data_IF_787188966506
#
_entry.id   IF_787188966506
#
_cell.length_a   1.000
_cell.length_b   1.000
_cell.length_c   1.000
_cell.angle_alpha   90.00
_cell.angle_beta   90.00
_cell.angle_gamma   90.00
#
_symmetry.space_group_name_H-M   'P 1'
#
loop_
_entity.id
_entity.type
_entity.pdbx_description
1 polymer ?
#
# COMPACT_ATOMS: atom_id res chain seq x y z
N UNK A 1 7.95 4.06 -2.98
CA UNK A 1 6.54 3.27 -2.60
C UNK A 1 6.98 2.43 -1.23
N UNK A 2 8.02 2.42 -0.76
CA UNK A 2 8.38 1.96 0.86
C UNK A 2 8.29 3.42 1.58
N UNK A 3 7.44 3.89 2.59
CA UNK A 3 7.95 5.09 3.14
C UNK A 3 9.88 5.18 4.08
N UNK A 4 10.03 6.47 4.00
CA UNK A 4 11.60 6.13 4.36
C UNK A 4 11.01 7.34 5.44
N UNK A 5 11.85 7.40 7.00
CA UNK A 5 12.06 8.87 7.57
C UNK A 5 13.27 9.59 6.89
N UNK A 6 12.44 10.78 7.09
CA UNK A 6 12.95 12.12 6.24
C UNK A 6 12.69 12.43 5.01
N UNK A 7 11.64 11.68 4.05
CA UNK A 7 10.62 11.95 3.35
C UNK A 7 9.26 12.77 3.55
N UNK A 8 9.19 13.75 2.54
CA UNK A 8 8.30 14.82 3.30
C UNK A 8 7.02 14.57 2.60
N UNK A 9 6.02 14.77 2.98
CA UNK A 9 4.32 14.48 2.78
C UNK A 9 3.47 15.56 2.45
N UNK A 10 2.92 15.76 1.60
CA UNK A 10 2.06 17.02 1.78
C UNK A 10 0.67 16.08 1.31
N UNK A 11 0.18 16.95 2.03
CA UNK A 11 -1.61 16.20 2.40
C UNK A 11 -2.64 17.03 1.90
N UNK A 12 -3.03 16.54 0.44
CA UNK A 12 -4.14 16.93 0.10
C UNK A 12 -5.44 16.69 0.23
N UNK A 13 -6.61 17.91 1.09
CA UNK A 13 -7.50 18.09 1.70
C UNK A 13 -7.55 18.09 3.15
N UNK A 14 -6.27 18.39 3.79
CA UNK A 14 -5.81 18.25 4.98
C UNK A 14 -7.26 18.86 6.07
N UNK A 15 -7.80 20.05 5.29
CA UNK A 15 -8.51 20.68 6.28
C UNK A 15 -10.16 19.45 6.41
N UNK A 16 -9.68 18.68 5.66
CA UNK A 16 -11.38 17.82 6.14
C UNK A 16 -11.36 16.97 7.10
N UNK A 17 -11.80 16.53 7.58
CA UNK A 17 -12.22 15.79 8.95
C UNK A 17 -11.54 14.83 8.94
N UNK A 18 -11.29 14.15 8.10
CA UNK A 18 -10.59 13.05 7.70
C UNK A 18 -8.88 13.65 7.79
N UNK A 19 -8.91 14.05 6.85
CA UNK A 19 -7.61 14.65 6.51
C UNK A 19 -6.71 15.72 7.37
N UNK A 20 -7.49 16.10 8.40
CA UNK A 20 -7.01 16.74 9.71
C UNK A 20 -6.72 15.43 10.64
N UNK A 21 -7.56 14.44 10.66
CA UNK A 21 -7.42 13.29 11.91
C UNK A 21 -6.16 12.85 11.24
N UNK A 22 -5.97 12.06 9.95
CA UNK A 22 -5.14 11.22 9.68
C UNK A 22 -3.73 12.18 9.93
N UNK A 23 -3.86 13.25 9.39
CA UNK A 23 -2.75 14.16 9.43
C UNK A 23 -2.00 14.29 10.57
N UNK A 24 -3.10 14.47 11.96
CA UNK A 24 -2.32 14.74 13.11
C UNK A 24 -1.21 13.28 13.26
N UNK A 25 -2.39 11.63 13.33
CA UNK A 25 -2.08 11.05 13.38
C UNK A 25 -0.52 10.27 12.70
N UNK A 26 -0.28 10.59 11.28
CA UNK A 26 1.11 10.78 10.53
C UNK A 26 1.64 11.81 11.99
N UNK A 27 1.47 13.06 11.60
CA UNK A 27 2.52 13.86 12.56
C UNK A 27 2.73 13.11 13.90
N UNK A 28 1.94 12.21 14.52
CA UNK A 28 2.29 12.16 16.28
C UNK A 28 3.51 10.64 15.71
N UNK A 29 3.21 9.89 14.67
CA UNK A 29 3.75 8.90 14.45
C UNK A 29 5.38 8.88 13.58
N UNK A 30 5.86 10.24 13.66
CA UNK A 30 7.15 10.70 12.83
C UNK A 30 7.30 10.97 11.16
N UNK A 31 6.00 11.01 10.86
CA UNK A 31 6.12 11.03 9.34
C UNK A 31 5.85 13.21 9.05
N UNK A 32 6.84 13.22 7.88
CA UNK A 32 7.15 14.57 8.41
C UNK A 32 6.15 15.47 7.21
N UNK A 33 4.98 15.70 7.58
CA UNK A 33 4.33 16.40 6.98
C UNK A 33 4.50 18.00 6.96
N UNK A 34 4.55 18.23 5.64
CA UNK A 34 5.27 20.09 5.32
C UNK A 34 4.15 20.74 4.75
N UNK A 35 2.83 20.43 5.02
CA UNK A 35 1.85 21.13 4.59
C UNK A 35 1.01 20.62 3.78
N UNK A 36 -0.34 20.95 3.98
CA UNK A 36 -1.42 20.78 3.08
C UNK A 36 -1.87 21.45 1.93
N UNK A 37 -2.91 21.02 1.04
CA UNK A 37 -3.29 21.61 0.01
C UNK A 37 -5.08 21.92 0.30
N UNK A 38 -5.43 22.97 0.10
CA UNK A 38 -7.04 23.98 -0.16
C UNK A 38 -6.61 24.78 -0.55
N UNK A 39 -7.61 25.00 -2.06
CA UNK A 39 -7.42 26.45 -2.61
C UNK A 39 -7.83 27.47 -1.88
N UNK A 40 -9.18 26.87 -1.13
CA UNK A 40 -10.30 27.86 -0.51
C UNK A 40 -9.38 28.74 0.75
N UNK A 41 -8.64 28.37 1.12
CA UNK A 41 -8.12 28.26 2.32
C UNK A 41 -5.89 28.43 2.13
N UNK A 42 -5.24 28.45 1.38
CA UNK A 42 -4.54 29.20 0.96
C UNK A 42 -3.86 30.27 1.70
N UNK A 43 -2.39 30.22 1.94
CA UNK A 43 -1.92 31.01 2.93
C UNK A 43 -2.60 30.84 4.58
N UNK A 44 -2.89 30.11 4.96
CA UNK A 44 -3.32 29.71 6.35
C UNK A 44 -2.16 28.47 6.85
N UNK A 45 -2.45 28.63 8.13
CA UNK A 45 -1.77 27.12 8.72
C UNK A 45 -3.10 26.91 9.34
N UNK A 46 -3.00 25.13 9.39
CA UNK A 46 -3.65 24.27 9.66
C UNK A 46 -2.92 23.25 10.17
N UNK A 47 -3.24 22.86 11.65
CA UNK A 47 -2.36 21.81 12.77
C UNK A 47 -0.92 21.90 12.71
N UNK A 48 -0.71 23.07 13.02
CA UNK A 48 0.85 23.94 12.20
C UNK A 48 1.29 23.51 11.02
N UNK A 49 1.19 23.35 10.58
CA UNK A 49 1.90 23.72 8.71
C UNK A 49 0.78 24.29 7.91
N UNK A 50 1.71 24.95 7.42
CA UNK A 50 0.80 26.01 6.03
C UNK A 50 0.11 24.96 5.00
N UNK A 51 -0.89 25.85 4.85
CA UNK A 51 -1.85 25.12 3.85
C UNK A 51 -1.74 25.87 2.19
N UNK A 52 -1.32 25.40 1.44
CA UNK A 52 -1.14 25.79 -0.34
C UNK A 52 -2.41 25.61 -0.98
N UNK A 53 -2.37 26.70 -1.93
CA UNK A 53 -3.18 26.51 -3.21
C UNK A 53 -3.58 25.24 -3.99
N UNK A 54 -2.19 24.69 -4.01
CA UNK A 54 -1.64 23.82 -5.35
C UNK A 54 -0.73 23.03 -4.81
N UNK A 55 -0.54 21.39 -5.03
CA UNK A 55 0.96 20.79 -4.90
C UNK A 55 2.06 21.56 -5.72
N UNK A 56 1.66 22.05 -7.01
CA UNK A 56 2.80 23.01 -7.59
C UNK A 56 3.11 24.19 -6.43
N UNK A 57 2.21 25.12 -6.04
CA UNK A 57 2.44 25.61 -5.31
C UNK A 57 3.52 25.36 -4.45
N UNK A 58 3.18 24.32 -3.48
CA UNK A 58 3.99 23.48 -2.40
C UNK A 58 5.06 23.25 -2.83
N UNK A 59 5.19 22.89 -3.77
CA UNK A 59 6.68 21.79 -4.45
C UNK A 59 7.63 23.55 -4.74
N UNK A 60 7.26 24.97 -5.24
CA UNK A 60 7.86 25.64 -5.10
C UNK A 60 8.67 26.59 -3.97
N UNK A 61 7.66 25.98 -2.98
CA UNK A 61 8.15 26.68 -1.57
C UNK A 61 9.46 25.61 -1.15
N UNK A 62 9.27 24.04 -1.00
CA UNK A 62 10.11 22.85 -0.31
C UNK A 62 9.64 21.95 -1.00
N UNK A 63 10.50 20.87 -0.62
CA UNK A 63 10.74 19.62 -1.25
C UNK A 63 9.19 18.74 -0.84
N UNK A 64 8.90 18.25 -1.91
CA UNK A 64 7.52 17.17 -1.52
C UNK A 64 7.81 15.89 -2.46
N UNK A 65 8.53 14.85 -1.32
CA UNK A 65 8.44 13.71 -2.12
C UNK A 65 7.46 12.69 -1.95
N UNK A 66 6.26 12.86 -1.51
CA UNK A 66 4.81 12.18 -1.35
C UNK A 66 3.60 13.25 -1.09
N UNK A 67 3.15 12.50 -1.89
CA UNK A 67 1.62 13.34 -2.02
C UNK A 67 0.52 12.45 -1.21
N UNK A 68 -0.49 12.50 -0.64
CA UNK A 68 -1.45 11.90 0.11
C UNK A 68 -2.84 12.76 -0.12
N UNK A 69 -3.85 12.10 -0.73
CA UNK A 69 -4.84 12.42 -1.44
C UNK A 69 -6.07 11.95 -0.42
N UNK A 70 -6.72 13.20 0.14
CA UNK A 70 -8.19 12.97 0.92
C UNK A 70 -9.46 13.71 0.34
N UNK A 71 -9.13 13.73 -1.32
CA UNK A 71 -10.43 14.38 -1.79
C UNK A 71 -11.21 13.83 -2.50
N UNK A 72 -12.33 14.28 -2.47
CA UNK A 72 -13.72 13.19 -2.74
C UNK A 72 -13.36 12.62 -4.59
N UNK A 73 -14.00 11.84 -4.61
CA UNK A 73 -13.74 10.97 -6.32
C UNK A 73 -14.10 12.16 -7.05
N UNK A 74 -14.81 12.85 -7.50
CA UNK A 74 -15.28 13.45 -8.62
C UNK A 74 -14.17 15.24 -8.68
N UNK A 75 -13.34 15.10 -7.42
CA UNK A 75 -12.13 16.05 -7.29
C UNK A 75 -10.93 15.62 -7.64
N UNK A 76 -10.82 14.15 -7.06
CA UNK A 76 -9.44 13.14 -6.78
C UNK A 76 -8.30 13.67 -7.92
N UNK A 77 -8.94 13.07 -9.65
CA UNK A 77 -7.94 13.50 -11.02
C UNK A 77 -7.71 14.54 -10.44
N UNK A 78 -8.18 15.67 -10.38
CA UNK A 78 -7.43 17.25 -10.49
C UNK A 78 -6.31 17.26 -9.50
N UNK A 79 -6.96 16.80 -8.17
CA UNK A 79 -5.82 16.43 -7.42
C UNK A 79 -4.39 15.73 -7.55
N UNK A 80 -4.38 14.83 -7.90
CA UNK A 80 -3.94 13.64 -8.43
C UNK A 80 -2.76 14.04 -9.45
N UNK A 81 -3.07 14.92 -10.54
CA UNK A 81 -2.96 15.52 -11.97
C UNK A 81 -1.33 16.39 -11.36
N UNK A 82 -2.54 17.66 -10.16
CA UNK A 82 -1.30 18.70 -9.63
C UNK A 82 0.05 17.79 -9.17
N UNK A 83 -0.32 17.09 -8.08
CA UNK A 83 0.77 16.57 -7.61
C UNK A 83 1.29 15.77 -8.66
N UNK A 84 0.81 15.53 -9.95
CA UNK A 84 2.05 14.63 -10.99
C UNK A 84 2.61 16.24 -11.41
N UNK A 85 1.91 16.96 -11.84
CA UNK A 85 2.80 18.03 -12.42
C UNK A 85 3.64 18.90 -11.12
N UNK A 86 3.40 18.48 -10.42
CA UNK A 86 4.45 19.34 -8.92
C UNK A 86 5.89 18.64 -9.33
N UNK A 87 5.75 17.14 -10.03
CA UNK A 87 6.67 16.41 -9.71
C UNK A 87 6.90 15.48 -8.43
N UNK A 88 5.84 15.13 -7.78
CA UNK A 88 6.22 14.24 -6.41
C UNK A 88 6.12 12.78 -6.75
N UNK A 89 7.02 12.53 -5.96
CA UNK A 89 7.89 11.06 -6.56
C UNK A 89 6.97 9.61 -6.22
N UNK A 90 5.76 10.21 -5.36
CA UNK A 90 4.93 8.94 -4.88
C UNK A 90 3.60 9.68 -4.51
N UNK A 91 2.84 9.08 -4.92
CA UNK A 91 1.12 9.70 -4.92
C UNK A 91 -0.40 8.79 -4.70
N UNK A 92 -0.67 9.24 -2.95
CA UNK A 92 -0.91 7.93 -2.24
C UNK A 92 -1.90 8.14 -2.43
N UNK A 93 -3.27 7.75 -3.19
CA UNK A 93 -4.34 7.61 -3.47
C UNK A 93 -5.76 7.25 -2.79
N UNK A 94 -6.01 7.59 -1.37
CA UNK A 94 -6.92 6.76 -0.72
C UNK A 94 -8.29 6.43 -1.29
N UNK A 95 -8.81 7.51 -2.14
CA UNK A 95 -9.93 7.68 -2.74
C UNK A 95 -10.41 6.67 -3.47
N UNK A 96 -11.83 6.20 -2.51
CA UNK A 96 -12.49 4.65 -3.79
C UNK A 96 -13.32 5.79 -4.15
N UNK A 97 -13.87 5.03 -5.49
CA UNK A 97 -14.51 5.15 -6.26
C UNK A 97 -14.55 6.22 -7.37
N UNK A 98 -12.77 6.42 -7.51
CA UNK A 98 -12.36 7.37 -8.77
C UNK A 98 -13.17 7.07 -10.10
N UNK A 99 -13.52 7.83 -10.91
CA UNK A 99 -13.92 7.71 -12.25
C UNK A 99 -13.46 6.65 -13.03
N UNK A 100 -13.57 5.38 -13.85
CA UNK A 100 -12.46 4.36 -14.84
C UNK A 100 -11.97 5.36 -15.56
N UNK A 101 -12.76 6.49 -16.40
CA UNK A 101 -11.99 7.27 -17.40
C UNK A 101 -11.12 8.17 -16.93
N UNK A 102 -11.27 9.26 -15.42
CA UNK A 102 -10.56 9.78 -14.78
C UNK A 102 -9.12 8.98 -14.74
N UNK A 103 -9.28 7.93 -14.39
CA UNK A 103 -8.04 6.90 -13.76
C UNK A 103 -7.38 6.69 -14.73
N UNK A 104 -7.90 6.38 -16.15
CA UNK A 104 -7.55 6.60 -17.69
C UNK A 104 -6.44 7.89 -18.00
N UNK A 105 -6.67 8.89 -18.07
CA UNK A 105 -6.66 10.41 -17.80
C UNK A 105 -5.40 10.53 -16.52
N UNK A 106 -5.35 9.81 -15.61
CA UNK A 106 -4.50 10.09 -14.80
C UNK A 106 -3.29 9.71 -15.67
N UNK A 107 -3.21 7.97 -15.52
CA UNK A 107 -2.35 7.57 -16.38
C UNK A 107 -1.80 7.88 -17.80
N UNK A 108 -2.28 8.83 -18.52
CA UNK A 108 -2.32 9.01 -19.59
C UNK A 108 -1.37 10.59 -19.13
N UNK A 109 -1.95 10.81 -18.04
CA UNK A 109 -0.52 12.23 -17.80
C UNK A 109 0.86 11.35 -16.77
N UNK A 110 0.36 10.64 -16.17
CA UNK A 110 1.95 10.11 -15.41
C UNK A 110 2.73 9.14 -16.60
N UNK A 111 2.39 9.24 -17.58
CA UNK A 111 3.27 8.85 -18.86
C UNK A 111 4.23 9.60 -18.77
N UNK A 112 6.02 9.74 -18.51
CA UNK A 112 6.93 10.36 -19.16
C UNK A 112 7.36 11.15 -17.83
N UNK A 113 6.13 10.82 -16.94
CA UNK A 113 6.84 11.12 -15.48
C UNK A 113 7.49 10.47 -14.47
N UNK A 114 8.26 11.13 -13.37
CA UNK A 114 8.68 10.36 -12.43
C UNK A 114 8.22 9.73 -11.32
N UNK A 115 6.69 10.45 -11.44
CA UNK A 115 5.91 10.13 -10.18
C UNK A 115 5.16 8.37 -10.54
N UNK A 116 5.02 8.19 -9.10
CA UNK A 116 4.26 6.67 -8.67
C UNK A 116 3.02 6.77 -8.36
N UNK A 117 2.02 5.93 -8.46
CA UNK A 117 0.35 5.83 -7.87
C UNK A 117 0.57 4.65 -7.12
N UNK A 118 -0.01 4.75 -6.00
CA UNK A 118 -0.04 3.96 -5.03
C UNK A 118 -2.05 4.25 -4.39
N UNK A 119 -2.55 2.86 -4.68
CA UNK A 119 -4.04 3.06 -5.31
C UNK A 119 -4.47 3.27 -6.69
N UNK A 120 -5.57 3.71 -7.00
CA UNK A 120 -6.96 4.62 -6.03
C UNK A 120 -7.52 3.42 -5.19
N UNK A 121 -7.82 3.44 -3.88
CA UNK A 121 -8.85 3.03 -3.15
C UNK A 121 -7.71 1.82 -2.35
N UNK A 122 -6.95 2.23 -1.83
CA UNK A 122 -5.39 2.10 -0.64
C UNK A 122 -5.43 2.86 0.52
N UNK A 123 -5.45 1.70 1.48
CA UNK A 123 -5.24 2.37 2.77
C UNK A 123 -4.34 2.91 2.94
N UNK A 124 -3.28 2.98 1.90
CA UNK A 124 -1.60 3.26 2.43
C UNK A 124 -0.54 2.88 2.46
N UNK A 125 0.50 2.98 3.06
CA UNK A 125 2.40 2.93 3.12
C UNK A 125 2.35 3.27 4.61
N UNK A 126 2.87 1.72 5.70
CA UNK A 126 3.39 2.20 6.34
C UNK A 126 5.00 1.92 6.81
N UNK A 127 5.83 2.13 7.32
CA UNK A 127 6.82 1.56 7.78
C UNK A 127 7.32 1.65 9.45
N UNK A 128 6.60 0.81 10.25
CA UNK A 128 6.89 0.53 11.52
C UNK A 128 8.27 1.61 12.07
N UNK A 129 7.85 2.05 13.09
CA UNK A 129 8.78 3.21 13.98
C UNK A 129 9.40 4.20 12.60
N UNK A 130 9.03 4.69 11.56
CA UNK A 130 9.32 5.48 10.71
C UNK A 130 8.72 6.66 10.30
N UNK A 131 7.22 6.22 10.89
CA UNK A 131 5.54 6.69 10.06
C UNK A 131 4.79 5.77 9.04
N UNK A 132 3.90 6.10 8.82
CA UNK A 132 3.10 5.98 7.95
C UNK A 132 2.43 7.35 6.73
N UNK A 133 1.09 6.91 5.46
CA UNK A 133 0.89 7.28 4.88
C UNK A 133 -0.42 7.13 4.70
N UNK A 134 -1.27 7.67 5.16
CA UNK A 134 -2.96 7.52 4.71
C UNK A 134 -3.84 7.54 6.28
N UNK A 135 -4.65 6.04 6.15
CA UNK A 135 -5.92 5.55 6.79
C UNK A 135 -5.23 4.26 7.78
N UNK A 136 -3.90 3.90 7.31
CA UNK A 136 -3.95 2.14 8.27
C UNK A 136 -3.32 2.93 9.51
N UNK A 137 -3.73 1.99 10.56
CA UNK A 137 -3.46 2.39 11.81
C UNK A 137 -1.68 2.46 12.21
N UNK A 138 -0.96 3.05 11.79
CA UNK A 138 0.69 2.74 11.98
C UNK A 138 1.19 3.46 13.29
N UNK A 139 0.22 4.09 14.00
CA UNK A 139 0.73 4.69 15.35
C UNK A 139 -0.33 3.64 16.43
N UNK A 140 -0.34 2.36 15.88
CA UNK A 140 -1.04 1.00 16.92
C UNK A 140 0.01 0.08 16.92
N UNK A 141 0.90 0.28 17.89
CA UNK A 141 2.38 -0.60 17.77
C UNK A 141 1.55 -2.42 18.72
N UNK A 142 0.24 -2.79 18.51
CA UNK A 142 -0.15 -3.86 18.18
C UNK A 142 -0.27 -4.55 17.26
N UNK A 143 -0.44 -3.59 16.38
CA UNK A 143 -0.50 -3.93 15.08
C UNK A 143 0.69 -3.69 14.24
N UNK A 144 1.32 -2.69 14.00
CA UNK A 144 2.73 -2.55 13.60
C UNK A 144 3.93 -2.32 14.22
N UNK A 145 4.95 -3.46 14.47
CA UNK A 145 6.08 -3.27 15.44
C UNK A 145 7.45 -3.32 14.22
N UNK A 146 8.03 -2.32 14.28
CA UNK A 146 9.52 -2.60 13.16
C UNK A 146 9.83 -4.35 13.42
N UNK A 147 10.74 -4.96 12.14
CA UNK A 147 10.63 -5.83 12.07
C UNK A 147 11.12 -6.17 10.73
N UNK A 148 11.84 -7.18 10.25
CA UNK A 148 11.70 -7.78 8.90
C UNK A 148 10.69 -8.39 7.67
N UNK A 149 9.62 -8.26 8.04
CA UNK A 149 8.63 -9.04 7.26
C UNK A 149 8.05 -7.74 6.37
N UNK A 150 7.93 -7.59 4.96
CA UNK A 150 7.17 -7.10 3.99
C UNK A 150 6.12 -7.30 4.00
N UNK A 151 4.83 -6.93 3.79
CA UNK A 151 3.61 -6.89 3.87
C UNK A 151 3.09 -6.12 2.70
N UNK A 152 2.19 -6.92 1.54
CA UNK A 152 1.50 -6.18 0.30
C UNK A 152 0.24 -6.71 0.45
N UNK A 153 -0.99 -6.06 0.41
CA UNK A 153 -2.31 -5.90 0.85
C UNK A 153 -3.27 -5.22 -0.68
N UNK A 154 -4.43 -5.85 -1.24
CA UNK A 154 -4.66 -5.23 -1.69
C UNK A 154 -6.04 -4.34 -1.05
N UNK A 155 -6.63 -5.45 0.21
CA UNK A 155 -7.80 -4.76 1.10
C UNK A 155 -6.67 -4.14 2.33
N UNK A 156 -7.09 -2.78 2.38
CA UNK A 156 -6.59 -2.53 4.48
C UNK A 156 -7.06 -3.29 5.69
N UNK A 157 -8.33 -3.54 5.63
CA UNK A 157 -8.91 -4.91 6.32
C UNK A 157 -8.15 -5.97 6.48
N UNK A 158 -7.83 -6.60 5.99
CA UNK A 158 -6.96 -8.01 5.40
C UNK A 158 -5.62 -7.48 5.87
N UNK A 159 -5.15 -6.44 5.37
CA UNK A 159 -3.58 -6.24 5.72
C UNK A 159 -3.59 -5.62 6.74
N UNK A 160 -4.30 -5.01 7.41
CA UNK A 160 -4.35 -4.92 9.21
C UNK A 160 -4.62 -5.98 9.35
N UNK A 161 -5.51 -7.16 9.57
CA UNK A 161 -5.64 -8.10 10.65
C UNK A 161 -4.11 -9.16 10.16
N UNK A 162 -3.65 -9.06 8.49
CA UNK A 162 -2.38 -9.68 8.47
C UNK A 162 -1.16 -9.52 9.31
N UNK A 163 -0.99 -7.87 9.77
CA UNK A 163 0.10 -7.13 10.58
C UNK A 163 -0.03 -7.76 11.84
N UNK A 164 -1.38 -7.82 12.29
CA UNK A 164 -1.74 -7.87 13.62
C UNK A 164 -0.94 -9.53 14.15
N UNK A 165 -1.57 -10.37 13.55
CA UNK A 165 -1.14 -11.75 14.15
C UNK A 165 0.29 -12.12 13.61
N UNK A 166 1.15 -11.66 12.72
CA UNK A 166 2.76 -11.37 12.38
C UNK A 166 3.17 -10.75 13.65
N UNK A 167 2.49 -9.54 14.14
CA UNK A 167 3.27 -8.78 14.96
C UNK A 167 2.30 -9.60 16.63
N UNK A 168 1.68 -10.24 16.96
CA UNK A 168 1.40 -10.96 18.07
C UNK A 168 1.80 -12.23 17.98
N UNK A 169 2.70 -13.18 16.89
CA UNK A 169 3.72 -13.98 16.71
C UNK A 169 4.84 -14.00 17.12
N UNK A 170 5.24 -12.49 17.40
CA UNK A 170 6.92 -12.01 17.26
C UNK A 170 7.25 -11.57 16.11
N UNK A 171 6.33 -11.18 14.69
CA UNK A 171 7.26 -10.84 13.62
C UNK A 171 6.97 -9.66 13.51
N UNK A 172 8.01 -8.77 13.51
CA UNK A 172 7.36 -7.24 12.89
C UNK A 172 7.25 -6.43 11.56
N UNK A 173 7.16 -5.93 11.30
CA UNK A 173 7.38 -5.49 9.34
C UNK A 173 8.45 -4.23 9.51
N UNK A 174 9.07 -4.55 8.40
CA UNK A 174 9.76 -4.07 7.50
C UNK A 174 9.30 -2.74 7.09
N UNK A 175 7.93 -3.13 6.18
CA UNK A 175 6.90 -2.34 5.39
C UNK A 175 5.45 -2.83 5.44
N UNK A 176 4.88 -2.13 5.20
CA UNK A 176 3.60 -2.52 4.58
C UNK A 176 3.20 -1.56 3.35
N UNK A 177 2.54 -2.15 2.35
CA UNK A 177 2.27 -1.52 1.16
C UNK A 177 0.86 -1.81 1.06
N UNK A 178 -0.18 -1.10 1.11
CA UNK A 178 -1.63 -1.23 0.76
C UNK A 178 -1.90 -1.03 -1.02
N UNK A 179 -1.95 -1.87 -1.59
CA UNK A 179 -1.92 -1.71 -3.39
C UNK A 179 -3.29 -0.80 -3.84
N UNK A 180 -4.64 -1.34 -2.97
CA UNK A 180 -5.78 -0.88 -3.28
C UNK A 180 -6.32 -1.65 -3.68
N UNK A 181 -7.75 -1.85 -3.82
CA UNK A 181 -8.85 -2.51 -4.22
C UNK A 181 -9.91 -2.49 -5.56
N UNK A 182 -9.50 -1.46 -6.07
CA UNK A 182 -9.94 -0.73 -7.71
C UNK A 182 -9.35 -1.71 -8.81
N UNK A 183 -10.16 -2.36 -9.50
CA UNK A 183 -10.10 -2.73 -11.14
C UNK A 183 -8.19 -2.25 -11.59
N UNK A 184 -8.50 -0.97 -11.18
CA UNK A 184 -7.22 -0.21 -12.41
C UNK A 184 -6.53 0.69 -11.47
N UNK A 185 -5.19 0.06 -11.15
CA UNK A 185 -4.63 0.75 -9.81
C UNK A 185 -3.06 1.06 -10.36
N UNK A 186 -2.35 2.12 -9.79
CA UNK A 186 -1.04 2.74 -10.04
C UNK A 186 0.16 1.75 -9.85
N UNK A 187 -0.32 1.20 -8.64
CA UNK A 187 0.89 0.46 -8.15
C UNK A 187 0.27 -1.29 -8.39
N UNK A 188 0.99 -2.27 -8.75
CA UNK A 188 0.59 -3.64 -8.97
C UNK A 188 1.38 -4.62 -7.98
N UNK A 189 0.51 -5.96 -7.56
CA UNK A 189 1.59 -6.64 -6.25
C UNK A 189 3.06 -7.22 -6.90
N UNK A 190 2.99 -7.00 -8.36
CA UNK A 190 4.59 -6.92 -8.81
C UNK A 190 5.26 -6.10 -8.64
N UNK A 191 5.00 -4.80 -8.56
CA UNK A 191 5.54 -3.55 -8.40
C UNK A 191 5.86 -3.75 -7.02
N UNK A 192 5.13 -4.16 -6.47
CA UNK A 192 5.03 -3.94 -4.49
C UNK A 192 6.60 -5.28 -4.46
N UNK A 193 6.37 -6.36 -4.74
CA UNK A 193 6.93 -7.08 -4.38
C UNK A 193 8.51 -6.92 -4.88
N UNK A 194 8.77 -6.66 -6.07
CA UNK A 194 9.80 -6.02 -6.34
C UNK A 194 10.58 -5.30 -5.60
N UNK A 195 9.65 -4.15 -5.09
CA UNK A 195 10.41 -2.82 -4.12
C UNK A 195 10.95 -3.55 -3.28
N UNK A 196 10.05 -4.68 -2.29
CA UNK A 196 10.43 -5.45 -1.24
C UNK A 196 11.43 -6.09 -1.31
N UNK A 197 12.12 -6.64 -2.50
CA UNK A 197 13.10 -7.48 -2.76
C UNK A 197 14.36 -6.86 -2.83
N UNK A 198 14.09 -5.50 -3.17
CA UNK A 198 15.20 -4.50 -3.22
C UNK A 198 15.24 -4.13 -2.22
N UNK A 199 14.82 -4.38 -1.14
CA UNK A 199 14.49 -3.40 0.32
C UNK A 199 15.48 -4.54 1.34
N UNK A 200 17.00 -3.81 1.53
CA UNK A 200 17.78 -4.52 2.14
C UNK A 200 17.17 -5.01 4.03
N UNK A 201 16.07 -4.07 4.56
CA UNK A 201 15.44 -4.62 5.60
C UNK A 201 14.64 -5.64 5.68
N UNK A 202 14.60 -5.96 4.26
CA UNK A 202 13.08 -6.98 4.25
C UNK A 202 13.73 -8.16 4.04
N UNK A 203 13.39 -9.36 4.65
CA UNK A 203 13.97 -10.75 4.37
C UNK A 203 13.11 -11.51 4.21
N UNK A 204 11.85 -11.47 4.19
CA UNK A 204 10.30 -12.36 3.94
C UNK A 204 9.42 -11.10 3.70
N UNK A 205 8.33 -11.62 2.38
CA UNK A 205 7.41 -10.86 2.10
C UNK A 205 6.27 -11.96 2.52
N UNK A 206 4.87 -11.38 2.72
CA UNK A 206 3.93 -11.96 2.64
C UNK A 206 2.92 -11.03 2.10
N UNK A 207 2.59 -11.49 0.76
CA UNK A 207 1.29 -11.12 -0.04
C UNK A 207 -0.38 -11.17 0.01
N UNK A 208 -0.96 -10.60 0.61
CA UNK A 208 -1.88 -10.77 0.89
C UNK A 208 -3.01 -10.10 0.19
N UNK A 209 -3.52 -11.47 -0.64
CA UNK A 209 -4.15 -11.20 -2.17
C UNK A 209 -5.78 -11.58 -2.13
N UNK A 210 -6.59 -11.53 -3.30
CA UNK A 210 -8.20 -11.47 -3.11
C UNK A 210 -8.22 -12.43 -4.37
N UNK A 211 -9.43 -12.58 -4.52
CA UNK A 211 -10.46 -13.21 -6.43
C UNK A 211 -10.42 -11.69 -7.05
N UNK A 212 -9.96 -11.84 -8.12
CA UNK A 212 -10.39 -10.97 -9.24
C UNK A 212 -9.23 -10.32 -9.59
N UNK A 213 -9.18 -10.14 -11.09
CA UNK A 213 -7.80 -9.86 -11.79
C UNK A 213 -6.72 -10.86 -11.40
N UNK A 214 -5.67 -10.42 -12.46
CA UNK A 214 -4.03 -11.37 -12.66
C UNK A 214 -3.11 -11.12 -12.27
N UNK A 215 -3.08 -10.25 -10.74
CA UNK A 215 -2.01 -9.27 -10.05
C UNK A 215 -1.54 -10.01 -9.45
N UNK A 216 -1.38 -11.08 -8.90
CA UNK A 216 -0.81 -12.29 -8.05
C UNK A 216 -0.56 -13.67 -8.56
N UNK A 217 -1.17 -13.64 -10.31
CA UNK A 217 -0.24 -14.84 -10.94
C UNK A 217 0.82 -13.98 -11.63
N UNK A 218 1.05 -12.39 -11.71
CA UNK A 218 2.01 -12.03 -12.34
C UNK A 218 3.08 -11.62 -11.32
N UNK A 219 2.74 -11.34 -10.24
CA UNK A 219 3.67 -11.15 -9.19
C UNK A 219 4.34 -12.66 -8.53
N UNK A 220 3.58 -13.70 -8.82
CA UNK A 220 4.02 -15.27 -9.01
C UNK A 220 5.00 -15.39 -9.72
N UNK A 221 5.28 -15.03 -10.53
CA UNK A 221 6.18 -15.04 -11.63
C UNK A 221 7.14 -14.87 -11.45
N UNK A 222 7.29 -13.50 -10.78
CA UNK A 222 8.89 -12.97 -10.32
C UNK A 222 9.06 -13.39 -9.30
N UNK A 223 7.93 -13.84 -8.01
CA UNK A 223 8.39 -14.93 -6.75
C UNK A 223 9.04 -15.85 -7.21
N UNK A 224 8.97 -16.79 -8.19
CA UNK A 224 9.95 -18.06 -8.42
C UNK A 224 11.70 -17.26 -8.90
N UNK A 225 11.89 -16.02 -8.83
CA UNK A 225 13.03 -15.39 -9.26
C UNK A 225 13.88 -15.24 -7.98
N UNK A 226 13.15 -14.71 -6.95
CA UNK A 226 13.04 -14.09 -5.59
C UNK A 226 14.26 -14.92 -4.61
N UNK A 227 15.19 -14.20 -4.30
CA UNK A 227 15.83 -15.50 -2.57
C UNK A 227 15.13 -14.92 -1.39
N UNK A 228 14.03 -14.40 -1.48
CA UNK A 228 13.94 -13.78 -0.22
C UNK A 228 12.18 -14.92 -0.10
N UNK A 229 11.87 -15.73 0.79
CA UNK A 229 10.75 -16.46 0.66
C UNK A 229 9.64 -15.39 0.68
N UNK A 230 8.46 -15.79 0.14
CA UNK A 230 7.05 -15.46 -0.16
C UNK A 230 5.98 -16.86 0.53
N UNK A 231 5.50 -15.45 1.30
CA UNK A 231 4.13 -16.41 1.57
C UNK A 231 2.87 -15.37 0.68
N UNK A 232 1.99 -16.51 1.04
CA UNK A 232 0.39 -15.85 0.40
C UNK A 232 -0.79 -16.16 0.96
N UNK A 233 -1.62 -15.54 1.61
CA UNK A 233 -3.00 -15.67 1.65
C UNK A 233 -4.03 -14.69 0.26
N UNK A 234 -5.06 -15.78 0.25
CA UNK A 234 -5.79 -15.56 -0.41
C UNK A 234 -7.24 -15.23 -0.72
N UNK A 235 -8.01 -14.06 -0.24
CA UNK A 235 -9.12 -13.90 0.29
C UNK A 235 -10.53 -14.07 -0.82
N UNK A 236 -11.49 -15.05 -0.26
CA UNK A 236 -12.61 -15.22 -1.60
C UNK A 236 -12.22 -16.77 -1.55
N UNK A 237 -12.02 -17.69 -0.79
CA UNK A 237 -11.91 -19.22 -1.13
C UNK A 237 -13.54 -20.29 -1.40
N UNK A 238 -14.62 -19.00 -0.40
CA UNK A 238 -16.25 -19.84 -0.61
C UNK A 238 -16.61 -18.80 -0.92
N UNK A 239 -16.25 -17.76 -1.73
CA UNK A 239 -16.91 -16.66 -2.59
C UNK A 239 -17.86 -17.42 -3.63
N UNK A 240 -19.03 -17.29 -4.00
CA UNK A 240 -20.10 -17.98 -4.66
C UNK A 240 -19.23 -17.60 -6.36
N UNK A 241 -19.36 -17.90 -6.93
CA UNK A 241 -19.00 -17.80 -8.91
C UNK A 241 -19.96 -16.62 -9.53
N UNK A 242 -19.30 -15.38 -9.76
CA UNK A 242 -19.72 -14.52 -10.63
C UNK A 242 -20.47 -13.46 -9.57
N UNK A 243 -20.35 -13.51 -8.57
CA UNK A 243 -20.33 -12.21 -7.50
C UNK A 243 -19.43 -11.46 -7.35
N UNK A 244 -19.82 -10.07 -7.51
CA UNK A 244 -18.40 -8.83 -6.96
C UNK A 244 -18.45 -9.15 -5.31
N UNK A 245 -17.56 -8.97 -5.07
CA UNK A 245 -16.68 -9.60 -3.46
C UNK A 245 -16.13 -8.25 -2.68
N UNK A 246 -16.89 -7.49 -2.31
CA UNK A 246 -16.13 -6.42 -1.16
C UNK A 246 -15.94 -5.28 -2.47
N UNK A 247 -14.89 -5.09 -2.66
CA UNK A 247 -13.91 -4.43 -3.84
C UNK A 247 -14.14 -4.78 -5.30
N UNK A 248 -13.93 -2.83 -5.48
CA UNK A 248 -14.77 -2.99 -6.67
C UNK A 248 -13.85 -4.28 -8.32
N UNK A 249 -12.43 -4.30 -7.81
CA UNK A 249 -11.58 -5.33 -8.26
C UNK A 249 -11.82 -6.94 -8.07
N UNK A 250 -12.59 -7.14 -7.45
CA UNK A 250 -12.85 -8.65 -6.83
C UNK A 250 -13.98 -9.38 -7.83
N UNK A 251 -13.94 -9.31 -9.02
CA UNK A 251 -14.70 -9.99 -9.75
C UNK A 251 -13.82 -11.09 -10.76
N UNK A 252 -14.86 -12.41 -10.65
CA UNK A 252 -13.78 -13.53 -11.32
C UNK A 252 -14.68 -13.38 -12.66
N UNK A 253 -14.24 -13.58 -13.68
CA UNK A 253 -14.75 -13.36 -15.03
C UNK A 253 -13.96 -14.35 -15.68
N UNK A 254 -14.86 -15.52 -16.85
CA UNK A 254 -14.27 -16.20 -17.77
C UNK A 254 -13.58 -17.77 -16.84
N UNK A 255 -13.65 -17.93 -15.42
CA UNK A 255 -12.43 -18.83 -15.28
C UNK A 255 -10.91 -18.25 -14.30
N UNK A 256 -10.69 -17.15 -14.97
CA UNK A 256 -9.41 -16.22 -14.49
C UNK A 256 -9.75 -15.62 -13.37
N UNK A 257 -8.47 -15.47 -12.46
CA UNK A 257 -8.79 -14.09 -11.27
C UNK A 257 -9.23 -15.37 -10.17
N UNK A 258 -10.01 -16.48 -10.44
CA UNK A 258 -10.30 -17.28 -9.26
C UNK A 258 -9.26 -17.47 -8.32
N UNK A 259 -9.91 -17.97 -6.89
CA UNK A 259 -8.79 -18.17 -5.43
C UNK A 259 -7.99 -20.05 -6.20
N UNK A 260 -8.96 -20.74 -6.75
CA UNK A 260 -7.90 -22.19 -7.21
C UNK A 260 -6.78 -21.60 -8.79
N UNK A 261 -7.28 -20.49 -9.34
CA UNK A 261 -6.40 -20.45 -10.48
C UNK A 261 -5.00 -19.19 -9.92
N UNK A 262 -5.57 -18.26 -9.07
CA UNK A 262 -4.39 -17.75 -8.04
C UNK A 262 -3.54 -18.62 -6.99
N UNK A 263 -4.06 -19.61 -6.15
CA UNK A 263 -3.46 -20.71 -5.60
C UNK A 263 -2.57 -21.44 -6.45
N UNK A 264 -3.18 -21.88 -7.16
CA UNK A 264 -1.87 -22.88 -8.33
C UNK A 264 -0.79 -21.99 -8.90
N UNK A 265 -1.38 -20.63 -9.29
CA UNK A 265 -0.22 -20.09 -9.85
C UNK A 265 1.02 -20.05 -8.84
N UNK A 266 0.61 -19.55 -7.73
CA UNK A 266 1.36 -18.96 -6.35
C UNK A 266 2.00 -20.22 -5.81
N UNK A 267 1.60 -21.32 -5.68
CA UNK A 267 2.44 -22.91 -5.32
C UNK A 267 3.46 -23.11 -6.69
N UNK A 268 3.18 -22.96 -7.73
CA UNK A 268 3.91 -23.44 -9.15
C UNK A 268 5.03 -22.60 -8.83
N UNK A 269 5.02 -21.15 -8.30
CA UNK A 269 6.14 -20.39 -8.12
C UNK A 269 6.99 -21.09 -7.08
N UNK A 270 6.67 -21.67 -6.02
CA UNK A 270 7.68 -22.25 -4.71
C UNK A 270 6.77 -21.02 -3.66
N UNK A 271 5.34 -20.26 -3.60
CA UNK A 271 5.13 -19.61 -2.96
C UNK A 271 4.44 -20.50 -1.77
N UNK A 272 4.37 -20.39 -0.62
CA UNK A 272 3.62 -20.84 0.33
C UNK A 272 2.13 -20.46 0.76
N UNK A 273 0.90 -20.68 0.17
CA UNK A 273 -0.30 -20.69 0.62
C UNK A 273 -1.38 -20.77 1.51
N UNK A 274 -1.28 -19.62 2.66
CA UNK A 274 -1.91 -20.80 3.41
C UNK A 274 -3.37 -20.59 3.21
N UNK A 275 -4.10 -21.17 4.65
CA UNK A 275 -5.38 -21.24 4.20
C UNK A 275 -6.43 -20.56 4.98
N UNK A 276 -5.43 -20.13 6.22
CA UNK A 276 -5.84 -19.01 7.10
C UNK A 276 -4.76 -17.55 7.41
N UNK A 277 -5.23 -16.45 7.88
CA UNK A 277 -4.15 -15.36 7.64
C UNK A 277 -3.04 -15.43 9.15
N UNK A 278 -3.70 -16.81 10.04
CA UNK A 278 -3.01 -16.85 10.90
C UNK A 278 -1.65 -18.45 10.65
N UNK A 279 -1.82 -18.78 9.96
CA UNK A 279 -0.90 -19.76 8.94
C UNK A 279 0.24 -19.05 8.91
N UNK A 280 0.00 -18.12 8.21
CA UNK A 280 1.36 -17.33 7.93
C UNK A 280 2.32 -17.31 8.83
N UNK A 281 2.04 -16.74 9.71
CA UNK A 281 2.81 -16.74 11.01
C UNK A 281 4.17 -18.10 11.66
N UNK A 282 3.08 -18.90 11.17
CA UNK A 282 4.10 -20.18 11.56
C UNK A 282 4.92 -20.50 10.45
N UNK A 283 4.18 -20.02 9.33
CA UNK A 283 5.12 -20.72 8.17
C UNK A 283 6.41 -19.72 8.51
N UNK A 284 6.24 -18.28 9.11
CA UNK A 284 7.85 -17.76 9.06
C UNK A 284 8.38 -18.03 10.29
N UNK A 285 7.71 -18.40 11.22
CA UNK A 285 8.47 -19.28 12.28
C UNK A 285 9.45 -20.35 12.19
N UNK A 286 9.01 -21.29 11.08
CA UNK A 286 9.84 -22.40 10.70
C UNK A 286 10.86 -22.39 10.19
N UNK A 287 10.73 -20.97 9.31
CA UNK A 287 12.20 -20.28 8.12
C UNK A 287 13.13 -20.12 9.65
N UNK A 288 12.94 -19.15 10.55
CA UNK A 288 13.46 -18.64 11.61
C UNK A 288 13.87 -19.76 12.44
N UNK A 289 13.50 -20.56 13.06
CA UNK A 289 13.56 -21.87 13.35
C UNK A 289 15.19 -22.85 12.64
N UNK A 290 14.62 -23.24 11.70
CA UNK A 290 15.93 -23.70 10.28
C UNK A 290 17.53 -22.69 10.48
N UNK A 291 16.86 -21.53 9.78
CA UNK A 291 18.26 -20.56 9.93
C UNK A 291 18.95 -20.79 11.30
N UNK A 292 18.66 -20.66 12.90
CA UNK A 292 18.85 -20.83 13.79
C UNK A 292 19.81 -21.98 13.96
N UNK A 293 19.29 -23.01 13.50
CA UNK A 293 19.96 -24.49 13.61
C UNK A 293 20.67 -24.48 12.88
N UNK A 294 21.16 -24.32 11.21
CA UNK A 294 22.02 -23.99 10.99
C UNK A 294 23.54 -22.92 11.06
N UNK A 295 22.83 -21.88 11.49
CA UNK A 295 23.90 -20.95 11.75
C UNK A 295 24.64 -21.42 13.45
N UNK A 296 24.17 -22.54 14.20
CA UNK A 296 25.14 -23.22 15.45
C UNK A 296 25.78 -24.47 15.10
N UNK A 297 25.63 -24.83 14.01
CA UNK A 297 26.46 -25.85 13.29
C UNK A 297 27.52 -25.23 12.54
#
# INVERSE_FOLDING_TARGET
MIYRRGQTVLVQGITGKQGTFWAEKMIECGTTVIGGVNPKRAGETHIGVPIYGSAVEAARHTRCDVSVIFIPPALAKDAIIDAIDAGVGTIVTLTEHVPSHDVLEIFARLKGSNSRIVGPNTAGLVTPGEGFIGIMPGHNTNVFKPGSVGVISRSGSLGTLMCLNLTRAGHGQSAFIGIGGDPIIGTTSLDALMALDRDERTTAVVLVGEIGGSMEEAAAEYARTMRKPVFSFIAGRSSPPDKKMGHAGAIVSGGRGGYASKRAALERAGVRVADTPAEIAAFLSEINTRERVFAAE
#
